data_IF_846236266232
#
_entry.id   IF_846236266232
#
_cell.length_a   1.000
_cell.length_b   1.000
_cell.length_c   1.000
_cell.angle_alpha   90.00
_cell.angle_beta   90.00
_cell.angle_gamma   90.00
#
_symmetry.space_group_name_H-M   'P 1'
#
loop_
_entity.id
_entity.type
_entity.pdbx_description
1 polymer ?
#
# COMPACT_ATOMS: atom_id res chain seq x y z
N UNK A 1 -31.32 -22.73 1.03
CA UNK A 1 -30.15 -21.99 1.61
C UNK A 1 -29.90 -21.25 0.69
N UNK A 2 -29.75 -19.72 0.18
CA UNK A 2 -29.44 -19.26 -0.49
C UNK A 2 -28.08 -19.40 -0.93
N UNK A 3 -27.54 -19.27 -2.27
CA UNK A 3 -26.10 -18.96 -2.77
C UNK A 3 -25.62 -18.15 -2.42
N UNK A 4 -25.53 -17.19 -1.56
CA UNK A 4 -25.17 -16.14 -1.10
C UNK A 4 -24.33 -16.71 0.37
N UNK A 5 -25.19 -17.19 0.84
CA UNK A 5 -24.76 -17.65 2.64
C UNK A 5 -23.87 -18.85 2.42
N UNK A 6 -23.71 -19.68 0.99
CA UNK A 6 -22.49 -20.63 0.91
C UNK A 6 -21.71 -19.63 0.32
N UNK A 7 -21.86 -18.81 -0.15
CA UNK A 7 -20.64 -17.94 -0.80
C UNK A 7 -19.98 -17.29 0.80
N UNK A 8 -20.66 -16.87 1.52
CA UNK A 8 -20.37 -15.99 2.80
C UNK A 8 -19.12 -16.92 3.80
N UNK A 9 -19.55 -18.32 3.74
CA UNK A 9 -18.78 -19.02 4.42
C UNK A 9 -17.33 -19.66 3.55
N UNK A 10 -17.21 -19.35 2.52
CA UNK A 10 -16.30 -20.13 1.58
C UNK A 10 -15.08 -19.22 1.94
N UNK A 11 -13.77 -19.58 3.00
CA UNK A 11 -12.81 -19.35 3.11
C UNK A 11 -12.05 -18.39 2.41
N UNK A 12 -12.33 -18.83 0.91
CA UNK A 12 -11.05 -18.03 -0.30
C UNK A 12 -11.88 -16.20 -0.73
N UNK A 13 -13.22 -16.29 0.23
CA UNK A 13 -13.85 -14.76 -0.07
C UNK A 13 -13.26 -14.07 0.71
N UNK A 14 -13.07 -14.57 2.09
CA UNK A 14 -13.09 -14.04 3.08
C UNK A 14 -11.32 -13.21 3.16
N UNK A 15 -10.33 -14.77 2.67
CA UNK A 15 -8.92 -13.96 2.47
C UNK A 15 -9.04 -12.43 1.64
N UNK A 16 -9.54 -12.64 0.09
CA UNK A 16 -9.76 -11.66 -0.98
C UNK A 16 -10.31 -10.73 0.06
N UNK A 17 -11.07 -10.10 0.74
CA UNK A 17 -11.56 -9.38 1.46
C UNK A 17 -9.95 -8.78 2.46
N UNK A 18 -9.07 -9.74 3.40
CA UNK A 18 -8.82 -9.17 4.18
C UNK A 18 -7.55 -9.23 3.30
N UNK A 19 -7.04 -9.58 2.18
CA UNK A 19 -5.63 -9.12 0.90
C UNK A 19 -6.22 -7.57 1.04
N UNK A 20 -7.38 -6.97 0.11
CA UNK A 20 -7.74 -5.76 -0.07
C UNK A 20 -7.58 -4.90 1.15
N UNK A 21 -8.00 -5.48 2.12
CA UNK A 21 -7.73 -4.08 3.32
C UNK A 21 -6.04 -4.44 3.57
N UNK A 22 -5.26 -4.85 3.74
CA UNK A 22 -4.28 -5.33 4.22
C UNK A 22 -3.17 -4.14 2.34
N UNK A 23 -3.63 -4.17 1.47
CA UNK A 23 -2.79 -3.49 0.52
C UNK A 23 -3.11 -1.98 0.76
N UNK A 24 -4.79 -2.08 1.21
CA UNK A 24 -5.09 -0.47 1.12
C UNK A 24 -4.11 0.35 2.36
N UNK A 25 -4.01 -0.18 3.45
CA UNK A 25 -3.14 -0.17 4.55
C UNK A 25 -1.54 0.25 4.02
N UNK A 26 -1.16 -0.61 3.19
CA UNK A 26 0.18 -0.85 3.23
C UNK A 26 0.69 0.85 1.95
N UNK A 27 -0.67 1.04 1.15
CA UNK A 27 -0.56 2.48 0.59
C UNK A 27 -0.55 3.50 1.27
N UNK A 28 -1.55 3.63 2.22
CA UNK A 28 -1.27 4.97 3.36
C UNK A 28 -0.44 4.29 4.30
N UNK A 29 0.19 3.22 4.75
CA UNK A 29 1.72 3.45 5.64
C UNK A 29 2.79 3.95 4.94
N UNK A 30 2.70 3.98 3.21
CA UNK A 30 3.70 4.33 2.86
C UNK A 30 3.82 5.73 1.92
N UNK A 31 2.24 6.58 2.27
CA UNK A 31 2.32 7.60 2.11
C UNK A 31 2.68 8.36 3.78
N UNK A 32 2.27 8.01 4.85
CA UNK A 32 2.56 8.40 6.01
C UNK A 32 4.62 7.89 6.20
N UNK A 33 5.36 7.12 6.15
CA UNK A 33 6.42 6.91 5.93
C UNK A 33 7.35 7.97 4.49
N UNK A 34 6.60 8.25 3.32
CA UNK A 34 7.08 9.49 2.40
C UNK A 34 7.23 10.73 2.99
N UNK A 35 5.88 10.91 3.91
CA UNK A 35 5.74 12.20 4.67
C UNK A 35 6.93 12.69 5.64
N UNK A 36 6.68 11.63 6.38
CA UNK A 36 7.98 11.24 7.69
C UNK A 36 9.53 11.78 6.82
N UNK A 37 9.79 11.02 6.03
CA UNK A 37 11.19 11.12 5.18
C UNK A 37 11.55 12.61 4.65
N UNK A 38 10.34 12.87 4.02
CA UNK A 38 10.32 14.51 3.32
C UNK A 38 10.35 15.45 4.58
N UNK A 39 9.97 14.85 5.63
CA UNK A 39 10.25 16.58 6.80
C UNK A 39 11.28 15.86 7.47
N UNK A 40 11.55 14.90 7.18
CA UNK A 40 12.98 14.46 8.30
C UNK A 40 14.05 14.95 7.12
N UNK A 41 14.25 14.98 5.94
CA UNK A 41 15.26 15.58 5.03
C UNK A 41 15.42 16.83 5.26
N UNK A 42 14.01 17.48 5.39
CA UNK A 42 14.13 19.26 5.50
C UNK A 42 15.10 19.35 6.81
N UNK A 43 15.01 18.56 7.99
CA UNK A 43 15.54 18.73 9.32
C UNK A 43 17.05 18.75 9.46
N UNK A 44 16.87 17.44 8.86
CA UNK A 44 18.78 16.90 8.43
C UNK A 44 19.25 17.60 7.13
N UNK A 45 19.66 18.55 6.95
CA UNK A 45 20.21 18.81 5.32
C UNK A 45 21.42 18.23 5.65
N UNK A 46 21.15 17.08 4.55
CA UNK A 46 22.19 15.83 3.99
C UNK A 46 21.82 16.11 2.74
N UNK A 47 22.31 16.46 2.03
CA UNK A 47 22.24 17.36 0.57
C UNK A 47 22.33 16.03 -0.21
N UNK A 48 22.99 15.15 -0.08
CA UNK A 48 23.35 13.59 -1.07
C UNK A 48 22.34 12.60 -0.56
N UNK A 49 21.84 12.34 0.77
CA UNK A 49 20.67 11.18 1.11
C UNK A 49 19.36 11.53 0.58
N UNK A 50 19.09 12.80 0.59
CA UNK A 50 17.58 13.42 0.53
C UNK A 50 17.21 13.32 -0.90
N UNK A 51 17.91 13.31 -1.72
CA UNK A 51 17.33 12.89 -3.19
C UNK A 51 17.02 11.39 -3.50
N UNK A 52 18.29 10.82 -2.80
CA UNK A 52 18.01 9.25 -2.99
C UNK A 52 16.80 8.84 -2.48
N UNK A 53 16.47 9.24 -1.04
CA UNK A 53 15.62 8.44 -0.19
C UNK A 53 14.42 9.01 -0.71
N UNK A 54 14.08 10.26 -1.29
CA UNK A 54 12.79 11.39 -2.10
C UNK A 54 12.64 10.21 -3.28
N UNK A 55 13.67 9.82 -4.25
CA UNK A 55 13.50 9.47 -5.08
C UNK A 55 12.88 7.43 -4.98
N UNK A 56 13.77 6.82 -3.93
CA UNK A 56 12.85 5.79 -3.66
C UNK A 56 12.18 5.88 -3.14
N UNK A 57 11.26 6.38 -2.22
CA UNK A 57 9.68 6.93 -1.78
C UNK A 57 9.24 6.96 -2.74
N UNK A 58 9.38 7.93 -3.71
CA UNK A 58 8.14 7.84 -4.67
C UNK A 58 8.31 6.78 -5.68
N UNK A 59 8.74 5.80 -5.96
CA UNK A 59 8.75 4.40 -6.33
C UNK A 59 8.18 3.73 -5.80
N UNK A 60 8.37 3.61 -4.21
CA UNK A 60 7.59 2.75 -3.55
C UNK A 60 6.36 3.46 -3.82
N UNK A 61 5.71 4.48 -3.65
CA UNK A 61 4.62 5.20 -3.61
C UNK A 61 3.85 4.36 -4.88
N UNK A 62 4.29 4.26 -6.32
CA UNK A 62 3.75 3.80 -7.79
C UNK A 62 3.74 2.39 -7.36
N UNK A 63 4.85 1.75 -7.23
CA UNK A 63 4.56 0.50 -6.76
C UNK A 63 3.52 -0.11 -5.73
N UNK A 64 3.13 0.51 -5.08
CA UNK A 64 1.78 0.44 -4.23
C UNK A 64 0.76 0.65 -4.63
N UNK A 65 0.62 1.56 -5.38
CA UNK A 65 -0.52 1.75 -5.98
C UNK A 65 -0.71 0.62 -7.28
N UNK A 66 0.27 0.76 -7.77
CA UNK A 66 0.06 -0.13 -8.63
C UNK A 66 -0.09 -1.93 -8.13
N UNK A 67 0.09 -2.15 -7.06
CA UNK A 67 0.07 -3.58 -6.43
C UNK A 67 -1.52 -3.32 -6.12
N UNK A 68 -2.28 -2.57 -5.83
CA UNK A 68 -3.52 -2.25 -4.75
C UNK A 68 -3.72 -2.49 -6.28
N UNK A 69 -3.88 -1.74 -7.38
CA UNK A 69 -4.84 -1.86 -9.23
C UNK A 69 -4.63 -3.35 -9.55
N UNK A 70 -3.29 -3.94 -9.55
CA UNK A 70 -3.63 -5.17 -10.12
C UNK A 70 -4.51 -6.20 -9.09
N UNK A 71 -3.89 -6.39 -7.46
CA UNK A 71 -5.05 -6.61 -6.60
C UNK A 71 -6.58 -6.23 -6.67
N UNK A 72 -6.91 -5.38 -7.53
CA UNK A 72 -8.62 -5.17 -7.88
C UNK A 72 -8.70 -5.73 -8.31
N UNK A 73 -7.95 -5.79 -9.71
CA UNK A 73 -8.12 -6.77 -10.90
C UNK A 73 -8.23 -8.05 -10.78
N UNK A 74 -7.38 -8.59 -10.17
CA UNK A 74 -7.06 -10.01 -9.75
C UNK A 74 -8.16 -10.92 -8.80
N UNK A 75 -8.44 -9.92 -7.84
CA UNK A 75 -9.20 -10.28 -7.09
C UNK A 75 -10.81 -10.21 -7.24
#
# INVERSE_FOLDING_TARGET
MDFSFLSFLNPSFWIKIITIIAIFFYVIFTLVVFTQVKVMGQILSLPHADIILKTISVINIILGISLFLIAIVIL
#
